data_IF_027299622847
#
_entry.id   IF_027299622847
#
_cell.length_a   1.000
_cell.length_b   1.000
_cell.length_c   1.000
_cell.angle_alpha   90.00
_cell.angle_beta   90.00
_cell.angle_gamma   90.00
#
_symmetry.space_group_name_H-M   'P 1'
#
loop_
_entity.id
_entity.type
_entity.pdbx_description
1 polymer ?
#
# COMPACT_ATOMS: atom_id res chain seq x y z
N UNK A 1 4.77 -17.72 -2.63
CA UNK A 1 5.85 -18.78 -3.06
C UNK A 1 7.37 -18.40 -2.37
N UNK A 2 8.12 -19.74 -1.93
CA UNK A 2 8.86 -19.41 -1.12
C UNK A 2 10.53 -19.24 -2.07
N UNK A 3 10.42 -18.60 -2.37
CA UNK A 3 11.76 -17.58 -2.99
C UNK A 3 12.39 -16.81 -2.28
N UNK A 4 13.23 -16.67 -1.68
CA UNK A 4 14.18 -16.06 -0.74
C UNK A 4 13.96 -14.27 -1.67
N UNK A 5 14.61 -13.71 -0.34
CA UNK A 5 13.69 -11.49 -1.28
C UNK A 5 14.91 -11.25 -2.70
N UNK A 6 16.38 -11.87 -2.66
CA UNK A 6 17.22 -11.66 -3.53
C UNK A 6 16.79 -12.57 -4.74
N UNK A 7 16.76 -13.75 -4.73
CA UNK A 7 16.38 -14.64 -6.08
C UNK A 7 14.85 -14.12 -6.63
N UNK A 8 14.04 -13.44 -5.48
CA UNK A 8 13.05 -12.47 -6.15
C UNK A 8 13.07 -11.73 -7.19
N UNK A 9 14.11 -10.43 -6.60
CA UNK A 9 14.41 -9.27 -7.43
C UNK A 9 14.88 -9.72 -8.50
N UNK A 10 16.32 -11.02 -8.66
CA UNK A 10 16.78 -11.53 -9.65
C UNK A 10 16.27 -11.67 -10.72
N UNK A 11 14.45 -12.46 -10.50
CA UNK A 11 14.06 -13.25 -11.38
C UNK A 11 12.93 -11.78 -11.74
N UNK A 12 12.45 -10.82 -11.05
CA UNK A 12 11.70 -9.59 -11.53
C UNK A 12 12.53 -8.83 -12.37
N UNK A 13 13.82 -8.47 -12.45
CA UNK A 13 14.58 -7.57 -13.17
C UNK A 13 14.89 -8.92 -14.55
N UNK A 14 15.09 -10.25 -14.76
CA UNK A 14 15.13 -10.63 -15.73
C UNK A 14 14.27 -10.68 -16.45
N UNK A 15 12.48 -10.74 -15.99
CA UNK A 15 11.47 -10.43 -16.77
C UNK A 15 10.84 -8.99 -16.95
N UNK A 16 11.46 -7.84 -16.68
CA UNK A 16 11.35 -6.96 -16.80
C UNK A 16 12.31 -6.80 -18.08
N UNK A 17 13.59 -6.85 -18.01
CA UNK A 17 14.45 -6.90 -19.31
C UNK A 17 13.88 -7.51 -20.37
N UNK A 18 12.72 -8.86 -20.41
CA UNK A 18 12.43 -9.36 -21.33
C UNK A 18 11.36 -9.10 -22.01
N UNK A 19 10.57 -8.10 -21.04
CA UNK A 19 9.47 -7.35 -21.97
C UNK A 19 9.31 -6.27 -23.19
N UNK A 20 11.14 -5.69 -22.86
CA UNK A 20 11.54 -4.71 -24.12
C UNK A 20 10.67 -5.24 -25.57
N UNK A 21 10.22 -4.64 -26.14
CA UNK A 21 9.45 -5.11 -27.14
C UNK A 21 8.24 -6.41 -27.49
N UNK A 22 7.98 -6.46 -25.84
CA UNK A 22 6.74 -7.93 -26.14
C UNK A 22 5.59 -7.77 -24.85
N UNK A 23 4.68 -8.06 -24.97
CA UNK A 23 3.56 -8.10 -23.96
C UNK A 23 3.63 -9.41 -23.23
N UNK A 24 3.52 -9.13 -22.19
CA UNK A 24 3.66 -10.81 -20.84
C UNK A 24 2.42 -10.55 -20.33
N UNK A 25 1.90 -11.40 -19.91
CA UNK A 25 0.44 -11.56 -18.86
C UNK A 25 1.06 -12.56 -17.85
N UNK A 26 1.04 -12.12 -16.64
CA UNK A 26 1.06 -12.87 -15.62
C UNK A 26 0.07 -12.90 -14.33
N UNK A 27 -0.17 -14.13 -14.40
CA UNK A 27 -1.14 -14.47 -12.72
C UNK A 27 -0.46 -14.77 -11.86
N UNK A 28 -0.46 -13.80 -10.80
CA UNK A 28 -0.12 -13.91 -9.39
C UNK A 28 -1.03 -13.84 -8.12
N UNK A 29 -0.67 -14.68 -6.81
CA UNK A 29 -1.47 -14.67 -6.01
C UNK A 29 -0.94 -13.16 -5.10
N UNK A 30 0.57 -12.98 -5.38
CA UNK A 30 1.12 -11.57 -4.92
C UNK A 30 0.67 -10.26 -5.42
N UNK A 31 0.22 -9.32 -4.53
CA UNK A 31 -0.03 -8.07 -4.79
C UNK A 31 1.45 -6.95 -5.20
N UNK A 32 2.34 -7.37 -4.19
CA UNK A 32 3.86 -7.01 -4.55
C UNK A 32 4.52 -7.80 -5.97
N UNK A 33 4.35 -8.62 -6.08
CA UNK A 33 4.45 -8.81 -7.49
C UNK A 33 4.06 -8.15 -8.54
N UNK A 34 2.55 -8.29 -8.45
CA UNK A 34 1.88 -7.99 -9.52
C UNK A 34 2.43 -6.25 -9.35
N UNK A 35 2.83 -5.86 -8.60
CA UNK A 35 2.83 -4.34 -8.77
C UNK A 35 4.20 -3.58 -9.33
N UNK A 36 5.10 -4.80 -9.08
CA UNK A 36 6.39 -4.07 -9.41
C UNK A 36 6.80 -4.80 -10.71
N UNK A 37 5.56 -5.81 -11.38
CA UNK A 37 5.96 -6.19 -12.76
C UNK A 37 4.82 -5.98 -13.51
N UNK A 38 3.83 -5.36 -13.20
CA UNK A 38 2.95 -5.02 -14.07
C UNK A 38 2.58 -3.53 -14.05
N UNK A 39 2.62 -3.49 -15.40
CA UNK A 39 1.80 -1.72 -15.77
C UNK A 39 0.48 -1.64 -15.83
N UNK A 40 -0.63 -2.75 -15.96
CA UNK A 40 -1.62 -2.90 -15.98
C UNK A 40 -1.93 -4.26 -14.73
N UNK A 41 -3.11 -3.87 -14.11
CA UNK A 41 -3.47 -5.22 -12.79
C UNK A 41 -5.12 -5.31 -13.44
N UNK A 42 -5.27 -6.78 -13.53
CA UNK A 42 -6.75 -7.17 -13.38
C UNK A 42 -7.01 -7.83 -12.16
N UNK A 43 -8.18 -7.43 -11.93
CA UNK A 43 -8.80 -8.54 -10.79
C UNK A 43 -9.76 -9.15 -11.12
N UNK A 44 -9.79 -10.64 -10.69
CA UNK A 44 -10.68 -11.56 -11.32
C UNK A 44 -11.22 -12.28 -10.47
N UNK A 45 -12.48 -12.66 -10.12
CA UNK A 45 -12.87 -12.96 -8.61
C UNK A 45 -14.19 -14.01 -9.45
N UNK A 46 -13.88 -15.34 -8.90
CA UNK A 46 -15.30 -16.23 -9.45
C UNK A 46 -15.29 -16.24 -11.02
N UNK A 47 -14.28 -16.10 -12.16
CA UNK A 47 -13.95 -16.25 -13.09
C UNK A 47 -14.68 -15.46 -13.87
N UNK A 48 -14.38 -14.32 -13.26
CA UNK A 48 -15.15 -12.61 -14.21
C UNK A 48 -14.03 -11.68 -13.71
N UNK A 49 -14.15 -10.62 -14.54
CA UNK A 49 -12.93 -9.49 -14.84
C UNK A 49 -13.39 -8.36 -13.76
N UNK A 50 -13.73 -8.57 -12.81
CA UNK A 50 -13.84 -7.51 -11.56
C UNK A 50 -13.31 -5.63 -12.35
N UNK A 51 -12.34 -5.28 -12.04
CA UNK A 51 -11.88 -4.56 -12.90
C UNK A 51 -10.35 -4.46 -13.35
N UNK A 52 -9.76 -3.49 -14.16
CA UNK A 52 -8.48 -3.10 -15.23
C UNK A 52 -8.56 -2.16 -15.07
N UNK A 53 -7.15 -2.18 -14.90
CA UNK A 53 -6.48 -0.68 -14.51
C UNK A 53 -4.82 -0.34 -14.30
N UNK A 54 -4.42 0.73 -13.80
CA UNK A 54 -2.73 1.07 -13.45
C UNK A 54 -2.85 1.09 -12.13
N UNK A 55 -1.98 0.02 -11.14
CA UNK A 55 -1.94 -0.13 -9.94
C UNK A 55 -2.70 1.17 -9.28
N UNK A 56 -1.92 2.47 -9.61
CA UNK A 56 -2.46 4.10 -9.18
C UNK A 56 -3.89 4.23 -9.16
N UNK A 57 -4.78 3.38 -10.85
CA UNK A 57 -6.27 4.56 -10.47
C UNK A 57 -6.94 3.13 -10.25
N UNK A 58 -6.50 2.13 -9.54
CA UNK A 58 -7.25 1.30 -9.02
C UNK A 58 -6.90 1.43 -7.30
N UNK A 59 -5.87 2.15 -7.24
CA UNK A 59 -5.70 1.95 -5.71
C UNK A 59 -6.66 3.60 -5.66
N UNK A 60 -6.81 4.18 -6.66
CA UNK A 60 -7.52 6.08 -6.46
C UNK A 60 -9.46 4.98 -6.55
N UNK A 61 -9.67 4.01 -7.28
CA UNK A 61 -11.01 3.81 -7.37
C UNK A 61 -11.67 2.83 -6.36
N UNK A 62 -10.56 2.31 -6.05
CA UNK A 62 -11.36 1.05 -4.80
C UNK A 62 -10.28 1.29 -3.75
N UNK A 63 -9.48 2.42 -2.95
CA UNK A 63 -8.94 2.61 -2.11
C UNK A 63 -9.55 3.36 -1.02
N UNK A 64 -9.72 2.65 0.02
CA UNK A 64 -10.52 3.56 0.94
C UNK A 64 -9.68 4.87 1.95
N UNK A 65 -8.52 4.93 1.24
CA UNK A 65 -7.71 5.92 2.38
C UNK A 65 -6.33 5.58 2.35
N UNK A 66 -5.79 6.43 3.00
CA UNK A 66 -4.06 6.48 3.41
C UNK A 66 -4.30 5.15 4.90
N UNK A 67 -3.10 4.94 4.98
CA UNK A 67 -2.45 3.57 6.08
C UNK A 67 -1.20 4.64 6.36
N UNK A 68 -1.34 5.03 7.56
CA UNK A 68 -0.36 6.09 8.38
C UNK A 68 0.28 5.38 9.45
N UNK A 69 0.84 4.28 9.23
CA UNK A 69 2.00 3.72 10.30
C UNK A 69 3.44 5.09 11.39
N UNK A 70 2.88 5.26 12.60
CA UNK A 70 3.66 5.99 13.24
C UNK A 70 4.49 4.84 13.82
N UNK A 71 5.75 5.26 14.12
CA UNK A 71 6.83 4.57 14.95
C UNK A 71 7.43 5.29 15.93
N UNK A 72 7.51 5.20 17.67
CA UNK A 72 8.38 5.27 18.42
C UNK A 72 10.02 4.82 18.34
N UNK A 73 10.70 5.53 18.97
CA UNK A 73 12.14 5.07 18.59
C UNK A 73 12.26 4.26 20.25
N UNK A 74 11.33 4.44 21.29
CA UNK A 74 11.12 3.84 22.21
C UNK A 74 9.86 3.51 23.01
N UNK A 75 9.73 2.36 23.18
CA UNK A 75 8.32 1.58 23.45
C UNK A 75 7.87 2.48 25.14
N UNK A 76 6.58 2.96 24.66
CA UNK A 76 6.10 3.87 25.29
C UNK A 76 4.56 3.56 25.05
N UNK A 77 3.50 3.03 25.60
CA UNK A 77 2.18 3.29 25.17
C UNK A 77 1.73 4.59 26.03
N UNK A 78 1.83 5.35 26.67
CA UNK A 78 1.74 6.90 27.18
C UNK A 78 1.59 8.26 25.65
N UNK A 79 3.17 7.35 25.31
CA UNK A 79 2.89 8.25 24.12
C UNK A 79 2.42 7.97 22.76
N UNK A 80 2.47 6.45 22.88
CA UNK A 80 1.61 6.25 21.34
C UNK A 80 0.27 6.95 21.62
N UNK A 81 -0.49 6.89 22.78
CA UNK A 81 -1.87 7.23 22.94
C UNK A 81 -1.51 8.93 22.74
N UNK A 82 -0.56 9.70 23.54
CA UNK A 82 -0.78 10.99 23.26
C UNK A 82 -0.45 11.56 21.42
N UNK A 83 0.18 10.85 20.55
CA UNK A 83 0.46 10.98 19.41
C UNK A 83 -0.99 10.61 18.59
N UNK A 84 -1.94 9.54 18.71
CA UNK A 84 -3.24 9.01 18.20
C UNK A 84 -3.99 9.97 19.00
N UNK A 85 -4.29 10.94 20.17
CA UNK A 85 -5.13 12.21 20.20
C UNK A 85 -4.64 13.02 19.58
N UNK A 86 -3.45 13.59 19.49
CA UNK A 86 -2.67 14.40 18.55
C UNK A 86 -2.99 14.57 16.73
N UNK A 87 -3.01 13.40 16.65
CA UNK A 87 -3.64 13.36 14.80
C UNK A 87 -5.36 13.15 14.58
N UNK A 88 -5.88 12.70 15.57
CA UNK A 88 -7.23 12.50 15.76
C UNK A 88 -8.04 14.02 15.51
N UNK A 89 -7.17 14.90 16.42
CA UNK A 89 -7.81 16.53 16.39
C UNK A 89 -7.44 17.06 15.42
N UNK A 90 -6.50 16.73 14.37
CA UNK A 90 -6.13 17.07 12.41
C UNK A 90 -6.99 16.64 11.84
N UNK A 91 -7.01 14.96 12.12
CA UNK A 91 -8.19 14.45 11.26
C UNK A 91 -8.98 13.49 12.35
N UNK A 92 -10.34 13.93 12.54
CA UNK A 92 -11.17 13.79 13.36
C UNK A 92 -11.75 12.51 12.70
N UNK A 93 -11.63 11.88 11.27
CA UNK A 93 -12.37 10.51 10.07
C UNK A 93 -11.45 9.64 10.46
N UNK A 94 -9.74 9.82 11.47
CA UNK A 94 -9.00 8.59 11.05
C UNK A 94 -9.37 7.61 12.07
N UNK A 95 -8.87 6.45 11.47
CA UNK A 95 -9.07 4.78 12.22
C UNK A 95 -8.37 4.35 12.82
N UNK A 96 -8.25 4.33 13.88
CA UNK A 96 -7.15 3.09 14.63
C UNK A 96 -7.51 1.81 13.41
N UNK A 97 -6.17 1.32 12.95
CA UNK A 97 -6.38 0.07 12.34
C UNK A 97 -5.63 -0.87 13.66
N UNK A 98 -4.15 -0.90 13.94
CA UNK A 98 -3.49 -1.34 14.82
C UNK A 98 -2.93 -0.43 15.64
N UNK A 99 -2.91 -0.98 16.68
CA UNK A 99 -1.62 -0.09 17.76
C UNK A 99 -0.76 -1.27 18.67
N UNK A 100 0.35 -0.89 18.86
CA UNK A 100 1.91 -1.57 19.44
C UNK A 100 2.58 -0.56 20.77
N UNK A 101 3.37 -1.32 21.56
CA UNK A 101 3.64 -0.91 22.61
C UNK A 101 4.83 0.34 21.81
N UNK A 102 5.17 0.44 20.50
CA UNK A 102 6.05 0.95 19.56
C UNK A 102 5.51 1.79 18.37
N UNK A 103 4.08 1.85 18.63
CA UNK A 103 3.49 2.59 17.42
C UNK A 103 2.39 2.32 17.41
N UNK A 104 1.64 3.05 16.74
CA UNK A 104 0.26 2.99 15.69
C UNK A 104 -0.10 3.01 14.33
N UNK A 105 -0.69 2.34 13.67
CA UNK A 105 -1.30 2.30 12.92
C UNK A 105 -2.97 2.55 12.69
N UNK A 106 -2.95 4.17 11.34
CA UNK A 106 -3.97 4.73 11.32
C UNK A 106 -4.32 4.93 10.21
N UNK A 107 -5.90 4.70 9.24
CA UNK A 107 -6.56 4.38 7.86
C UNK A 107 -7.11 5.87 8.15
N UNK A 108 -6.43 6.79 7.13
CA UNK A 108 -6.82 8.18 7.26
C UNK A 108 -8.03 8.08 6.00
N UNK A 109 -9.55 8.43 5.90
CA UNK A 109 -9.89 8.86 4.45
C UNK A 109 -9.62 9.73 3.62
N UNK A 110 -9.97 8.86 2.77
CA UNK A 110 -9.16 10.18 1.17
C UNK A 110 -9.31 11.82 1.49
N UNK A 111 -11.02 12.02 1.74
CA UNK A 111 -11.89 12.93 1.70
C UNK A 111 -11.07 14.35 2.79
N UNK A 112 -10.03 14.04 3.86
CA UNK A 112 -9.60 14.85 4.70
C UNK A 112 -8.10 14.41 4.53
N UNK A 113 -7.48 13.93 3.45
CA UNK A 113 -5.89 14.10 3.23
C UNK A 113 -5.60 14.44 2.08
N UNK A 114 -4.86 15.91 1.92
CA UNK A 114 -4.62 16.88 0.79
C UNK A 114 -2.29 16.28 0.68
N UNK A 115 -2.53 15.12 0.37
CA UNK A 115 -1.23 14.46 0.42
C UNK A 115 -0.34 15.72 -0.15
N UNK A 116 -0.69 16.43 -1.02
CA UNK A 116 0.42 17.52 -1.82
C UNK A 116 0.66 18.60 -0.50
N UNK A 117 -0.61 19.10 0.62
CA UNK A 117 -0.25 19.38 1.60
C UNK A 117 0.51 19.09 2.48
N UNK A 118 0.53 17.59 3.28
CA UNK A 118 0.81 17.61 3.89
C UNK A 118 2.41 16.90 4.13
N UNK A 119 2.64 16.89 2.70
CA UNK A 119 4.21 16.63 2.51
C UNK A 119 5.01 17.30 1.64
N UNK A 120 4.39 18.90 1.35
CA UNK A 120 5.30 19.91 0.51
C UNK A 120 5.70 19.68 -0.30
N UNK A 121 4.94 19.03 -1.61
CA UNK A 121 5.80 19.20 -2.75
C UNK A 121 4.96 20.43 -3.85
#
# INVERSE_FOLDING_TARGET
AGLDPLARRILWNALLRTMDERAMVLTTHSMDEAEVLCGRLGIVVAGQMQCIGSPQRLKNQYGHGYEVSIRLKEASASRVTEVVQAFQQEHPSAKVLDEYVTGVTLLVPRQEMDVSKTFGT
#
